data_IF_058024998186
#
_entry.id   IF_058024998186
#
_cell.length_a   1.000
_cell.length_b   1.000
_cell.length_c   1.000
_cell.angle_alpha   90.00
_cell.angle_beta   90.00
_cell.angle_gamma   90.00
#
_symmetry.space_group_name_H-M   'P 1'
#
loop_
_entity.id
_entity.type
_entity.pdbx_description
1 polymer ?
#
# COMPACT_ATOMS: atom_id res chain seq x y z
N UNK A 1 -44.25 25.25 5.93
CA UNK A 1 -43.62 23.89 6.76
C UNK A 1 -42.19 24.11 5.46
N UNK A 2 -41.34 24.14 5.90
CA UNK A 2 -39.94 24.62 4.82
C UNK A 2 -39.06 23.03 5.14
N UNK A 3 -38.95 22.54 3.87
CA UNK A 3 -38.48 21.49 3.13
C UNK A 3 -36.88 21.77 3.89
N UNK A 4 -36.14 21.00 4.54
CA UNK A 4 -34.49 21.08 4.86
C UNK A 4 -34.59 19.94 3.53
N UNK A 5 -33.81 20.27 2.43
CA UNK A 5 -32.75 18.88 1.72
C UNK A 5 -31.70 19.19 2.29
N UNK A 6 -31.18 17.67 2.89
CA UNK A 6 -30.14 17.27 3.73
C UNK A 6 -29.35 17.24 2.20
N UNK A 7 -28.53 17.94 1.88
CA UNK A 7 -27.63 17.72 1.15
C UNK A 7 -26.44 16.97 1.87
N UNK A 8 -26.13 15.98 2.45
CA UNK A 8 -25.08 15.07 2.75
C UNK A 8 -24.04 14.95 1.75
N UNK A 9 -23.46 15.90 1.14
CA UNK A 9 -22.45 15.62 0.25
C UNK A 9 -20.97 15.21 1.39
N UNK A 10 -20.58 14.11 1.92
CA UNK A 10 -19.42 14.18 2.53
C UNK A 10 -18.54 14.06 1.34
N UNK A 11 -17.88 15.49 1.87
CA UNK A 11 -16.52 15.97 1.58
C UNK A 11 -15.51 15.18 1.81
N UNK A 12 -15.03 14.80 1.16
CA UNK A 12 -13.80 13.52 0.72
C UNK A 12 -12.43 14.74 1.05
N UNK A 13 -12.18 14.79 2.67
CA UNK A 13 -10.93 14.80 3.39
C UNK A 13 -10.03 15.03 2.42
N UNK A 14 -9.64 15.96 1.38
CA UNK A 14 -7.94 15.29 0.54
C UNK A 14 -7.00 14.94 1.66
N UNK A 15 -6.87 14.03 1.70
CA UNK A 15 -6.02 13.04 2.58
C UNK A 15 -4.53 14.20 2.05
N UNK A 16 -4.20 15.24 2.91
CA UNK A 16 -3.24 16.13 2.66
C UNK A 16 -1.91 15.59 3.65
N UNK A 17 -0.79 14.75 3.19
CA UNK A 17 0.52 14.14 3.45
C UNK A 17 1.52 14.55 2.23
N UNK A 18 2.87 15.27 2.77
CA UNK A 18 3.98 15.15 1.76
C UNK A 18 4.02 14.60 1.28
N UNK A 19 3.75 13.09 1.00
CA UNK A 19 4.09 12.23 0.33
C UNK A 19 3.49 12.29 -0.85
N UNK A 20 1.80 12.68 -0.57
CA UNK A 20 0.93 12.52 -1.53
C UNK A 20 0.92 14.14 -2.69
N UNK A 21 1.55 15.01 -1.85
CA UNK A 21 2.16 16.32 -2.41
C UNK A 21 3.06 16.14 -3.38
N UNK A 22 4.35 15.25 -3.18
CA UNK A 22 5.10 15.17 -3.98
C UNK A 22 5.12 13.83 -5.03
N UNK A 23 3.87 13.68 -4.74
CA UNK A 23 3.39 12.59 -5.99
C UNK A 23 2.22 13.55 -6.98
N UNK A 24 1.59 14.25 -6.13
CA UNK A 24 0.54 15.00 -7.01
C UNK A 24 1.84 15.64 -7.98
N UNK A 25 2.89 16.89 -7.23
CA UNK A 25 3.64 17.37 -8.23
C UNK A 25 4.17 16.79 -9.33
N UNK A 26 4.55 15.46 -9.25
CA UNK A 26 5.75 14.84 -10.00
C UNK A 26 4.28 13.82 -11.02
N UNK A 27 3.29 13.78 -10.58
CA UNK A 27 2.47 12.79 -11.94
C UNK A 27 1.67 14.56 -12.79
N UNK A 28 1.52 15.69 -12.08
CA UNK A 28 1.44 16.95 -12.74
C UNK A 28 2.25 17.00 -13.78
N UNK A 29 3.64 17.12 -13.13
CA UNK A 29 4.92 17.20 -14.31
C UNK A 29 5.15 16.31 -15.01
N UNK A 30 4.29 14.87 -15.17
CA UNK A 30 4.70 13.56 -16.18
C UNK A 30 5.48 13.62 -16.03
N UNK A 31 6.77 13.38 -14.63
CA UNK A 31 7.68 12.64 -14.71
C UNK A 31 7.61 11.55 -14.54
N UNK A 32 6.69 10.10 -14.21
CA UNK A 32 6.75 9.15 -14.78
C UNK A 32 5.43 8.43 -14.95
N UNK A 33 5.23 7.71 -15.63
CA UNK A 33 4.16 6.73 -16.71
C UNK A 33 3.09 6.37 -15.71
N UNK A 34 3.76 6.00 -14.26
CA UNK A 34 2.86 5.33 -13.91
C UNK A 34 3.47 5.17 -12.29
N UNK A 35 2.83 5.83 -11.26
CA UNK A 35 3.33 5.20 -9.79
C UNK A 35 3.31 3.92 -9.54
N UNK A 36 4.28 3.36 -8.45
CA UNK A 36 4.71 2.08 -8.32
C UNK A 36 5.30 2.40 -6.94
N UNK A 37 4.38 1.56 -5.98
CA UNK A 37 4.98 1.63 -4.37
C UNK A 37 5.92 0.11 -4.23
N UNK A 38 6.14 -0.16 -2.74
CA UNK A 38 6.11 -1.50 -2.59
C UNK A 38 6.05 -1.18 -0.88
N UNK A 39 5.48 -2.44 -0.42
CA UNK A 39 5.05 -2.83 1.23
C UNK A 39 6.34 -3.93 1.32
N UNK A 40 7.42 -3.60 1.65
CA UNK A 40 8.97 -4.87 1.32
C UNK A 40 8.98 -4.96 3.29
N UNK A 41 7.91 -6.43 3.75
CA UNK A 41 8.18 -6.66 4.62
C UNK A 41 9.53 -8.30 5.01
N UNK A 42 9.74 -7.62 6.17
CA UNK A 42 10.99 -9.09 5.80
C UNK A 42 9.75 -10.50 6.65
N UNK A 43 9.94 -11.81 6.16
CA UNK A 43 9.21 -12.76 6.34
C UNK A 43 9.82 -13.49 7.91
N UNK A 44 10.21 -12.63 8.78
CA UNK A 44 10.58 -13.13 10.37
C UNK A 44 10.12 -12.98 11.11
N UNK A 45 8.72 -12.56 10.88
CA UNK A 45 7.72 -12.72 11.89
C UNK A 45 6.42 -12.22 11.60
N UNK A 46 5.51 -12.07 12.55
CA UNK A 46 3.77 -11.57 12.22
C UNK A 46 3.87 -9.95 12.33
N UNK A 47 3.16 -9.34 11.44
CA UNK A 47 2.74 -7.86 11.03
C UNK A 47 2.02 -7.87 12.35
N UNK A 48 2.45 -6.65 13.34
CA UNK A 48 1.84 -5.73 14.20
C UNK A 48 1.26 -4.57 13.44
N UNK A 49 0.32 -3.86 14.65
CA UNK A 49 -0.39 -2.86 13.72
C UNK A 49 0.45 -1.27 13.55
N UNK A 50 1.43 -1.58 13.94
CA UNK A 50 2.75 -0.51 13.05
C UNK A 50 3.25 -0.59 11.69
N UNK A 51 2.70 -2.07 11.44
CA UNK A 51 2.44 -2.09 9.48
C UNK A 51 1.65 -1.40 9.04
N UNK A 52 0.35 -1.49 9.43
CA UNK A 52 -0.70 -1.20 9.29
C UNK A 52 -0.77 0.15 8.38
N UNK A 53 0.21 1.10 8.94
CA UNK A 53 0.63 2.59 8.42
C UNK A 53 1.21 2.39 7.15
N UNK A 54 1.84 1.50 6.97
CA UNK A 54 3.23 1.03 6.49
C UNK A 54 2.01 0.40 4.76
N UNK A 55 1.20 -0.42 5.27
CA UNK A 55 0.38 -1.15 4.44
C UNK A 55 -1.13 0.25 3.90
N UNK A 56 -1.48 0.63 4.56
CA UNK A 56 -2.55 1.73 4.49
C UNK A 56 -1.85 2.80 3.40
N UNK A 57 -0.71 3.30 3.64
CA UNK A 57 0.51 4.49 2.80
C UNK A 57 0.40 3.83 1.58
N UNK A 58 1.40 2.78 1.67
CA UNK A 58 1.75 2.46 -0.21
C UNK A 58 1.05 1.62 -0.59
N UNK A 59 -0.08 0.76 -0.35
CA UNK A 59 -1.62 0.49 -1.02
C UNK A 59 -2.30 1.85 -1.38
N UNK A 60 -3.01 2.28 -0.52
CA UNK A 60 -3.26 3.52 -0.72
C UNK A 60 -3.41 4.74 -1.60
N UNK A 61 -1.65 4.90 -1.36
CA UNK A 61 -1.48 5.89 -2.13
C UNK A 61 -1.52 5.23 -3.73
N UNK A 62 -0.47 3.93 -4.20
CA UNK A 62 -0.95 3.72 -5.30
C UNK A 62 -2.16 3.49 -5.65
N UNK A 63 -3.76 3.28 -5.31
CA UNK A 63 -4.73 3.21 -5.79
C UNK A 63 -4.91 4.35 -5.82
N UNK A 64 -4.98 5.49 -4.82
CA UNK A 64 -5.31 7.06 -5.34
C UNK A 64 -4.68 7.61 -6.62
N UNK A 65 -3.49 6.80 -7.15
CA UNK A 65 -3.26 7.72 -8.45
C UNK A 65 -3.44 6.40 -9.34
N UNK A 66 -4.15 5.67 -9.45
CA UNK A 66 -3.93 4.45 -10.57
C UNK A 66 -2.82 3.77 -10.76
N UNK A 67 -1.72 3.86 -9.59
CA UNK A 67 -0.69 3.19 -9.57
C UNK A 67 -0.84 1.78 -8.93
N UNK A 68 -0.08 1.09 -9.15
CA UNK A 68 0.63 -0.27 -8.69
C UNK A 68 1.48 -0.14 -7.46
N UNK A 69 0.87 -1.43 -6.14
CA UNK A 69 1.87 -1.94 -5.23
C UNK A 69 1.95 -3.27 -5.46
N UNK A 70 3.39 -3.33 -5.27
CA UNK A 70 3.62 -4.57 -4.69
C UNK A 70 3.88 -5.00 -3.78
N UNK A 71 3.95 -6.25 -2.79
CA UNK A 71 4.26 -6.82 -1.63
C UNK A 71 5.36 -7.77 -2.35
N UNK A 72 6.70 -6.95 -1.67
CA UNK A 72 7.95 -7.76 -1.44
C UNK A 72 8.51 -8.50 -0.56
N UNK A 73 8.63 -9.83 -0.46
CA UNK A 73 9.40 -10.21 0.48
C UNK A 73 11.19 -9.31 0.97
N UNK A 74 11.70 -9.30 2.15
CA UNK A 74 12.55 -9.07 1.94
C UNK A 74 13.57 -9.89 2.74
N UNK A 75 13.68 -11.11 1.57
CA UNK A 75 14.31 -12.39 1.87
C UNK A 75 15.59 -12.41 2.27
N UNK A 76 16.50 -11.79 2.97
CA UNK A 76 17.52 -11.41 2.68
C UNK A 76 18.31 -12.47 3.58
N UNK A 77 17.75 -13.37 4.54
CA UNK A 77 17.95 -13.87 5.65
C UNK A 77 17.84 -15.94 5.15
N UNK A 78 18.09 -16.30 4.93
CA UNK A 78 17.81 -17.63 4.44
C UNK A 78 17.32 -18.69 5.60
N UNK A 79 17.66 -18.52 7.38
CA UNK A 79 17.42 -18.32 8.27
C UNK A 79 16.28 -18.44 9.06
N UNK A 80 15.72 -17.51 9.02
CA UNK A 80 14.86 -16.65 9.13
C UNK A 80 13.48 -16.54 8.72
N UNK A 81 13.80 -17.42 7.73
CA UNK A 81 12.40 -16.89 6.58
C UNK A 81 11.55 -18.64 6.96
N UNK A 82 10.14 -18.32 7.20
CA UNK A 82 8.96 -19.45 7.22
C UNK A 82 8.23 -19.38 6.16
N UNK A 83 7.55 -20.01 5.67
CA UNK A 83 6.51 -20.09 4.73
C UNK A 83 5.44 -19.55 6.01
N UNK A 84 5.09 -20.01 6.92
CA UNK A 84 4.03 -19.92 7.45
C UNK A 84 4.10 -18.06 7.83
N UNK A 85 4.90 -17.48 7.96
CA UNK A 85 5.03 -15.75 8.12
C UNK A 85 4.64 -15.36 6.62
N UNK A 86 4.95 -15.34 5.75
CA UNK A 86 5.02 -15.15 4.35
C UNK A 86 3.19 -15.24 3.93
N UNK A 87 2.65 -16.58 4.31
CA UNK A 87 1.13 -16.90 4.37
C UNK A 87 0.20 -15.85 4.94
N UNK A 88 1.05 -15.41 6.65
CA UNK A 88 0.31 -14.72 7.12
C UNK A 88 0.19 -13.17 6.63
N UNK A 89 1.43 -12.76 6.01
CA UNK A 89 1.67 -11.49 5.41
C UNK A 89 0.62 -11.26 4.57
N UNK A 90 0.75 -11.95 3.74
CA UNK A 90 -0.44 -12.15 2.18
C UNK A 90 -1.75 -11.97 2.89
N UNK A 91 -2.26 -12.85 3.72
CA UNK A 91 -3.32 -12.87 4.44
C UNK A 91 -3.87 -11.46 4.98
N UNK A 92 -2.93 -10.80 5.86
CA UNK A 92 -3.00 -10.01 6.79
C UNK A 92 -3.36 -8.37 5.94
N UNK A 93 -2.66 -8.77 5.01
CA UNK A 93 -2.50 -7.54 3.47
C UNK A 93 -3.92 -7.99 3.27
N UNK A 94 -4.41 -8.57 2.75
CA UNK A 94 -5.95 -9.05 2.07
C UNK A 94 -6.92 -8.68 2.55
N UNK A 95 -6.81 -8.90 4.71
CA UNK A 95 -7.65 -8.67 4.83
C UNK A 95 -7.93 -7.39 5.19
N UNK A 96 -6.82 -6.73 5.23
CA UNK A 96 -7.19 -5.15 5.31
C UNK A 96 -7.53 -4.50 4.12
N UNK A 97 -8.18 -5.39 2.77
CA UNK A 97 -8.90 -5.05 1.84
C UNK A 97 -7.74 -4.30 0.96
N UNK A 98 -6.60 -4.52 0.59
CA UNK A 98 -5.80 -4.61 -0.15
C UNK A 98 -5.38 -5.64 -0.87
N UNK A 99 -5.13 -5.27 -2.49
CA UNK A 99 -5.24 -6.13 -3.74
C UNK A 99 -3.36 -5.86 -4.00
N UNK A 100 -2.76 -7.01 -4.46
CA UNK A 100 -1.06 -7.21 -4.77
C UNK A 100 -1.49 -6.81 -6.30
N UNK A 101 -0.31 -5.55 -7.05
CA UNK A 101 -0.31 -5.80 -8.19
C UNK A 101 -0.08 -6.69 -8.96
N UNK A 102 -0.53 -6.71 -9.86
CA UNK A 102 -0.51 -7.77 -11.26
C UNK A 102 0.86 -8.41 -11.30
N UNK A 103 1.95 -7.90 -10.99
CA UNK A 103 3.40 -8.14 -10.95
C UNK A 103 3.62 -9.41 -9.99
N UNK A 104 2.93 -9.94 -9.51
CA UNK A 104 2.54 -11.08 -8.14
C UNK A 104 3.37 -10.77 -7.37
N UNK A 105 3.50 -11.25 -5.85
CA UNK A 105 3.73 -11.46 -4.98
C UNK A 105 5.48 -11.63 -5.67
N UNK A 106 6.78 -10.88 -5.51
CA UNK A 106 7.81 -11.07 -5.89
C UNK A 106 8.79 -11.41 -4.63
N UNK A 107 9.79 -12.16 -4.39
CA UNK A 107 10.93 -12.66 -4.36
C UNK A 107 12.23 -12.20 -4.26
N UNK A 108 12.72 -11.26 -3.50
CA UNK A 108 13.83 -10.57 -4.46
C UNK A 108 15.29 -10.87 -3.33
N UNK A 109 15.37 -12.17 -3.96
CA UNK A 109 16.94 -12.91 -3.06
C UNK A 109 18.18 -11.98 -3.32
N UNK A 110 18.22 -11.17 -2.67
CA UNK A 110 19.74 -10.60 -3.24
C UNK A 110 21.21 -11.53 -2.53
N UNK A 111 21.18 -12.52 -3.55
CA UNK A 111 22.40 -13.23 -3.43
C UNK A 111 22.69 -14.35 -2.63
#
# INVERSE_FOLDING_TARGET
MSEHSSNNAQKDEVKNDFIRNIIRDDVNAQRYQQIVTRFPPEPNGYLHLGHVKSICLNFGVAKEFGGVCNLRFDDTNPTAEKQDYIDNIENDVKWLGFEVGRRGVSRVKLF
#
